data_IF_502827742171
#
_entry.id   IF_502827742171
#
_cell.length_a   1.000
_cell.length_b   1.000
_cell.length_c   1.000
_cell.angle_alpha   90.00
_cell.angle_beta   90.00
_cell.angle_gamma   90.00
#
_symmetry.space_group_name_H-M   'P 1'
#
loop_
_entity.id
_entity.type
_entity.pdbx_description
1 polymer ?
#
# COMPACT_ATOMS: atom_id res chain seq x y z
N UNK A 1 -34.97 -18.79 23.06
CA UNK A 1 -35.52 -17.85 24.13
C UNK A 1 -36.59 -16.59 23.49
N UNK A 2 -38.17 -16.55 24.16
CA UNK A 2 -39.12 -15.73 23.55
C UNK A 2 -39.22 -14.68 24.19
N UNK A 3 -38.84 -13.54 23.58
CA UNK A 3 -39.38 -12.39 24.65
C UNK A 3 -40.70 -11.78 23.55
N UNK A 4 -41.95 -10.94 23.89
CA UNK A 4 -42.74 -10.35 22.90
C UNK A 4 -43.15 -9.18 23.07
N UNK A 5 -42.81 -8.50 22.18
CA UNK A 5 -42.66 -6.86 21.51
C UNK A 5 -43.62 -6.59 20.61
N UNK A 6 -44.97 -6.52 20.77
CA UNK A 6 -45.57 -6.13 19.30
C UNK A 6 -45.95 -7.50 18.31
N UNK A 7 -47.22 -7.11 17.30
CA UNK A 7 -48.38 -7.70 16.67
C UNK A 7 -47.60 -8.44 15.11
N UNK A 8 -46.45 -8.75 15.35
CA UNK A 8 -45.66 -9.70 14.31
C UNK A 8 -44.95 -10.77 14.77
N UNK A 9 -45.59 -12.05 14.19
CA UNK A 9 -44.80 -13.03 14.25
C UNK A 9 -43.56 -13.25 13.31
N UNK A 10 -42.92 -13.04 13.76
CA UNK A 10 -41.13 -13.47 12.71
C UNK A 10 -41.22 -14.09 13.60
N UNK A 11 -41.47 -15.78 12.68
CA UNK A 11 -40.60 -16.97 13.23
C UNK A 11 -38.90 -16.48 13.06
N UNK A 12 -38.50 -16.50 14.15
CA UNK A 12 -36.50 -15.83 13.88
C UNK A 12 -36.69 -17.84 14.19
N UNK A 13 -36.49 -18.70 13.12
CA UNK A 13 -36.11 -19.86 13.22
C UNK A 13 -34.73 -19.86 13.47
N UNK A 14 -34.13 -20.53 14.28
CA UNK A 14 -32.65 -21.35 14.54
C UNK A 14 -32.53 -22.27 12.87
N UNK A 15 -31.16 -21.56 12.47
CA UNK A 15 -31.15 -22.60 11.23
C UNK A 15 -30.61 -24.27 11.49
N UNK A 16 -31.48 -24.99 10.60
CA UNK A 16 -31.55 -26.47 10.70
C UNK A 16 -30.11 -26.54 9.72
N UNK A 17 -29.66 -28.28 10.34
CA UNK A 17 -28.42 -28.48 9.71
C UNK A 17 -28.58 -28.46 8.74
N UNK A 18 -29.63 -28.56 7.31
CA UNK A 18 -29.98 -28.06 6.45
C UNK A 18 -29.84 -26.60 5.64
N UNK A 19 -30.14 -26.27 6.00
CA UNK A 19 -29.83 -24.77 5.89
C UNK A 19 -28.11 -24.48 5.56
N UNK A 20 -27.18 -25.34 6.55
CA UNK A 20 -25.73 -24.93 6.55
C UNK A 20 -25.36 -25.87 5.12
N UNK A 21 -25.72 -26.34 4.45
CA UNK A 21 -25.09 -27.11 3.33
C UNK A 21 -25.76 -26.42 2.11
N UNK A 22 -26.31 -25.57 2.28
CA UNK A 22 -26.97 -24.94 0.71
C UNK A 22 -25.66 -23.49 0.47
N UNK A 23 -25.10 -22.82 1.71
CA UNK A 23 -24.08 -21.56 1.86
C UNK A 23 -22.47 -22.93 1.82
N UNK A 24 -22.21 -23.44 0.77
CA UNK A 24 -20.78 -23.43 0.25
C UNK A 24 -19.28 -23.00 0.34
N UNK A 25 -18.68 -23.57 1.63
CA UNK A 25 -18.25 -23.08 1.84
C UNK A 25 -17.66 -22.03 3.11
N UNK A 26 -18.42 -21.15 3.11
CA UNK A 26 -18.79 -20.12 4.14
C UNK A 26 -19.25 -20.10 5.25
N UNK A 27 -20.10 -21.08 6.12
CA UNK A 27 -20.53 -20.97 7.57
C UNK A 27 -19.57 -21.37 8.02
N UNK A 28 -19.65 -20.78 9.47
CA UNK A 28 -18.68 -20.84 10.28
C UNK A 28 -19.84 -20.52 11.42
N UNK A 29 -19.70 -20.99 12.89
CA UNK A 29 -20.34 -20.56 14.19
C UNK A 29 -20.03 -19.06 14.51
N UNK A 30 -20.50 -18.33 14.16
CA UNK A 30 -20.87 -16.64 14.34
C UNK A 30 -20.67 -16.30 15.91
N UNK A 31 -19.83 -16.13 16.83
CA UNK A 31 -20.14 -15.78 17.72
C UNK A 31 -19.91 -14.13 17.96
N UNK A 32 -20.70 -13.12 18.24
CA UNK A 32 -20.26 -11.81 18.41
C UNK A 32 -19.41 -11.28 18.90
N UNK A 33 -18.75 -11.86 19.89
CA UNK A 33 -17.64 -11.32 20.77
C UNK A 33 -16.28 -11.46 19.90
N UNK A 34 -16.18 -13.10 18.76
CA UNK A 34 -15.28 -13.57 18.20
C UNK A 34 -15.10 -12.99 16.82
N UNK A 35 -16.59 -12.13 16.52
CA UNK A 35 -16.11 -11.34 15.61
C UNK A 35 -15.42 -10.41 14.55
N UNK A 36 -14.37 -9.75 14.98
CA UNK A 36 -13.02 -9.59 14.70
C UNK A 36 -12.09 -10.49 14.21
N UNK A 37 -11.61 -11.60 15.52
CA UNK A 37 -11.02 -12.60 15.08
C UNK A 37 -11.12 -13.17 13.47
N UNK A 38 -12.65 -13.74 13.58
CA UNK A 38 -13.20 -13.96 12.23
C UNK A 38 -13.07 -13.58 11.25
N UNK A 39 -13.36 -12.24 11.09
CA UNK A 39 -12.84 -11.12 10.23
C UNK A 39 -11.40 -10.97 9.43
N UNK A 40 -10.22 -11.20 10.76
CA UNK A 40 -8.94 -11.39 10.67
C UNK A 40 -8.71 -12.83 9.80
N UNK A 41 -9.29 -14.12 10.47
CA UNK A 41 -9.05 -15.14 9.78
C UNK A 41 -9.78 -15.62 8.58
N UNK A 42 -10.58 -14.94 7.61
CA UNK A 42 -11.29 -14.60 6.60
C UNK A 42 -10.14 -14.06 5.43
N UNK A 43 -9.60 -12.65 6.34
CA UNK A 43 -8.92 -11.98 5.77
C UNK A 43 -7.53 -13.04 5.19
N UNK A 44 -7.18 -13.55 6.35
CA UNK A 44 -5.67 -13.87 6.37
C UNK A 44 -5.72 -15.51 5.37
N UNK A 45 -6.90 -16.07 5.19
CA UNK A 45 -6.35 -17.51 4.40
C UNK A 45 -7.37 -17.05 2.98
N UNK A 46 -7.79 -15.90 2.88
CA UNK A 46 -8.21 -15.57 1.01
C UNK A 46 -7.57 -15.09 0.61
N UNK A 47 -6.59 -14.34 1.45
CA UNK A 47 -5.27 -12.72 0.76
C UNK A 47 -3.97 -14.19 0.26
N UNK A 48 -4.13 -15.25 1.10
CA UNK A 48 -3.38 -15.97 0.57
C UNK A 48 -3.47 -17.20 -0.69
N UNK A 49 -4.54 -17.30 -1.39
CA UNK A 49 -5.48 -17.68 -2.18
C UNK A 49 -4.99 -17.55 -3.81
N UNK A 50 -5.18 -17.89 -4.98
CA UNK A 50 -5.27 -17.32 -6.08
C UNK A 50 -6.46 -17.41 -6.49
N UNK A 51 -7.02 -15.88 -6.12
CA UNK A 51 -8.57 -15.93 -6.51
C UNK A 51 -8.97 -15.28 -8.06
N UNK A 52 -9.86 -15.93 -8.38
CA UNK A 52 -10.88 -15.31 -9.37
C UNK A 52 -11.03 -13.69 -9.49
N UNK A 53 -11.43 -12.73 -10.82
CA UNK A 53 -11.27 -11.68 -10.40
C UNK A 53 -12.41 -11.27 -9.39
N UNK A 54 -13.94 -11.63 -9.91
CA UNK A 54 -14.99 -12.29 -8.93
C UNK A 54 -14.61 -11.93 -7.79
N UNK A 55 -13.88 -13.09 -7.42
CA UNK A 55 -13.62 -13.49 -5.74
C UNK A 55 -12.61 -12.08 -5.24
N UNK A 56 -12.02 -11.70 -6.17
CA UNK A 56 -11.13 -10.96 -5.55
C UNK A 56 -11.74 -9.34 -5.41
N UNK A 57 -13.02 -8.58 -6.32
CA UNK A 57 -13.62 -8.05 -6.03
C UNK A 57 -14.39 -8.19 -4.73
N UNK A 58 -15.09 -9.20 -4.44
CA UNK A 58 -15.79 -9.60 -3.16
C UNK A 58 -14.57 -9.32 -1.74
N UNK A 59 -14.17 -10.16 -2.34
CA UNK A 59 -12.81 -9.95 -1.21
C UNK A 59 -12.89 -8.23 -0.50
N UNK A 60 -12.53 -7.36 -2.00
CA UNK A 60 -11.78 -6.21 -1.23
C UNK A 60 -13.13 -5.21 -0.91
N UNK A 61 -14.63 -5.67 -1.11
CA UNK A 61 -15.55 -4.93 -1.07
C UNK A 61 -15.75 -5.25 0.92
N UNK A 62 -15.69 -6.75 0.92
CA UNK A 62 -16.07 -7.44 2.43
C UNK A 62 -14.78 -6.79 3.28
N UNK A 63 -13.37 -6.24 3.04
CA UNK A 63 -12.57 -5.89 3.56
C UNK A 63 -12.93 -4.26 3.66
N UNK A 64 -13.45 -4.34 3.08
CA UNK A 64 -13.49 -2.54 2.83
C UNK A 64 -14.98 -2.37 3.98
N UNK A 65 -15.36 -3.07 4.11
CA UNK A 65 -16.76 -3.10 5.04
C UNK A 65 -15.97 -3.38 6.63
N UNK A 66 -15.48 -4.49 6.64
CA UNK A 66 -15.72 -5.25 8.21
C UNK A 66 -13.98 -4.15 8.81
N UNK A 67 -13.41 -3.46 8.49
CA UNK A 67 -12.48 -2.88 9.18
C UNK A 67 -13.22 -1.85 9.52
N UNK A 68 -14.46 -1.72 9.43
CA UNK A 68 -15.09 -0.48 10.10
C UNK A 68 -16.38 -1.14 11.38
N UNK A 69 -16.37 -2.32 11.03
CA UNK A 69 -16.88 -3.10 12.15
C UNK A 69 -16.24 -3.92 13.42
N UNK A 70 -15.34 -2.93 13.49
CA UNK A 70 -14.30 -4.07 14.34
C UNK A 70 -13.60 -2.08 15.01
N UNK A 71 -14.29 -1.06 15.43
CA UNK A 71 -13.17 0.26 15.91
C UNK A 71 -12.68 -0.64 17.50
N UNK A 72 -13.37 -1.07 18.41
CA UNK A 72 -12.85 -1.74 19.40
C UNK A 72 -11.57 -2.13 19.62
N UNK A 73 -11.41 -3.24 18.58
CA UNK A 73 -9.93 -4.30 18.25
C UNK A 73 -8.90 -3.32 17.60
N UNK A 74 -8.18 -2.51 17.68
CA UNK A 74 -7.11 -1.55 16.66
C UNK A 74 -6.18 -2.56 16.04
N UNK A 75 -5.81 -3.37 16.66
CA UNK A 75 -5.01 -4.10 15.91
C UNK A 75 -5.39 -4.83 14.96
N UNK A 76 -6.44 -5.44 15.29
CA UNK A 76 -7.23 -6.18 14.13
C UNK A 76 -7.37 -5.31 13.13
N UNK A 77 -8.63 -4.09 13.55
CA UNK A 77 -9.07 -3.19 12.61
C UNK A 77 -7.60 -2.51 11.25
N UNK A 78 -6.78 -1.97 11.95
CA UNK A 78 -5.71 -2.18 11.11
C UNK A 78 -5.00 -3.14 10.15
N UNK A 79 -5.43 -4.38 10.27
CA UNK A 79 -4.72 -5.57 9.86
C UNK A 79 -5.88 -5.93 8.71
N UNK A 80 -7.17 -5.20 8.96
CA UNK A 80 -8.18 -5.40 7.60
C UNK A 80 -8.22 -4.39 7.24
N UNK A 81 -7.92 -2.83 7.65
CA UNK A 81 -7.92 -2.02 6.68
C UNK A 81 -6.41 -2.03 5.91
N UNK A 82 -5.11 -2.68 6.30
CA UNK A 82 -4.24 -3.35 5.07
C UNK A 82 -4.37 -3.94 4.10
N UNK A 83 -4.94 -5.10 4.87
CA UNK A 83 -5.78 -6.14 3.92
C UNK A 83 -6.78 -5.59 2.49
N UNK A 84 -7.38 -4.51 3.03
CA UNK A 84 -8.24 -3.97 1.94
C UNK A 84 -7.30 -3.32 1.20
N UNK A 85 -6.51 -2.44 1.45
CA UNK A 85 -5.59 -1.49 0.57
C UNK A 85 -4.84 -3.13 -0.47
N UNK A 86 -3.96 -3.87 0.27
CA UNK A 86 -3.55 -5.40 -0.41
C UNK A 86 -4.39 -5.53 -1.75
N UNK A 87 -5.64 -6.43 -0.96
CA UNK A 87 -6.61 -6.70 -1.75
C UNK A 87 -6.84 -5.89 -3.31
N UNK A 88 -7.41 -4.41 -2.50
CA UNK A 88 -7.68 -3.86 -3.71
C UNK A 88 -6.18 -3.75 -4.96
N UNK A 89 -5.18 -3.67 -4.42
CA UNK A 89 -4.06 -3.30 -5.54
C UNK A 89 -3.77 -4.39 -6.14
N UNK A 90 -4.10 -5.87 -5.66
CA UNK A 90 -3.90 -7.15 -6.36
C UNK A 90 -4.88 -7.43 -7.83
N UNK A 91 -6.13 -6.78 -7.31
CA UNK A 91 -7.46 -6.27 -8.12
C UNK A 91 -7.14 -5.42 -9.07
N UNK A 92 -6.57 -4.54 -9.19
CA UNK A 92 -5.79 -3.73 -10.10
C UNK A 92 -4.81 -3.80 -10.89
N UNK A 93 -3.65 -4.61 -10.44
CA UNK A 93 -3.26 -4.57 -11.57
C UNK A 93 -3.22 -5.98 -11.88
N UNK A 94 -4.19 -6.63 -11.96
CA UNK A 94 -4.82 -7.86 -13.07
C UNK A 94 -5.86 -7.76 -13.79
N UNK A 95 -6.16 -6.27 -13.52
CA UNK A 95 -7.45 -5.94 -14.82
C UNK A 95 -6.96 -5.17 -15.94
N UNK A 96 -6.77 -5.49 -16.70
CA UNK A 96 -6.44 -4.72 -18.20
C UNK A 96 -7.49 -4.12 -18.46
N UNK A 97 -6.82 -3.20 -19.66
CA UNK A 97 -8.09 -2.08 -20.29
C UNK A 97 -9.00 -2.83 -21.12
N UNK A 98 -9.13 -4.37 -21.48
CA UNK A 98 -10.14 -4.35 -22.12
C UNK A 98 -11.47 -4.69 -20.67
N UNK A 99 -10.75 -5.74 -20.00
CA UNK A 99 -11.75 -6.10 -18.86
C UNK A 99 -12.37 -4.90 -18.12
N UNK A 100 -11.41 -3.65 -18.36
CA UNK A 100 -11.92 -2.39 -17.22
C UNK A 100 -13.04 -1.94 -18.07
N UNK A 101 -13.48 -2.34 -18.90
CA UNK A 101 -14.72 -1.84 -19.59
C UNK A 101 -15.59 -3.15 -19.66
N UNK A 102 -15.64 -3.65 -19.24
CA UNK A 102 -17.05 -4.95 -18.67
C UNK A 102 -17.54 -4.10 -17.54
N UNK A 103 -19.17 -3.78 -18.07
CA UNK A 103 -19.95 -3.39 -17.29
C UNK A 103 -19.35 -3.38 -15.56
N UNK A 104 -19.43 -4.88 -15.60
CA UNK A 104 -19.49 -5.09 -13.75
C UNK A 104 -17.96 -4.98 -13.02
N UNK A 105 -17.07 -4.56 -13.89
CA UNK A 105 -15.79 -4.09 -13.35
C UNK A 105 -15.62 -2.47 -13.15
N UNK A 106 -16.07 -2.19 -14.11
CA UNK A 106 -16.58 -0.33 -15.21
C UNK A 106 -16.70 -0.10 -13.90
N UNK A 107 -18.04 0.17 -13.28
CA UNK A 107 -18.71 0.38 -12.16
C UNK A 107 -18.53 -0.05 -10.57
N UNK A 108 -17.28 -0.96 -10.65
CA UNK A 108 -16.49 -1.18 -9.16
C UNK A 108 -15.68 -0.16 -9.32
N UNK A 109 -15.02 0.17 -10.41
CA UNK A 109 -13.45 0.65 -10.89
C UNK A 109 -14.11 1.93 -10.59
N UNK A 110 -14.99 2.39 -11.16
CA UNK A 110 -15.88 3.64 -11.07
C UNK A 110 -16.35 4.48 -9.61
N UNK A 111 -16.70 3.14 -8.65
CA UNK A 111 -16.47 3.41 -7.02
C UNK A 111 -15.79 3.75 -6.61
N UNK A 112 -14.70 2.98 -6.67
CA UNK A 112 -12.96 3.14 -6.14
C UNK A 112 -12.71 4.42 -6.42
N UNK A 113 -12.08 4.69 -7.71
CA UNK A 113 -12.14 6.16 -7.78
C UNK A 113 -12.65 7.18 -6.86
N UNK A 114 -14.07 7.24 -7.35
CA UNK A 114 -14.64 8.57 -6.50
C UNK A 114 -14.31 8.73 -5.11
N UNK A 115 -13.85 6.94 -4.45
CA UNK A 115 -13.21 7.39 -3.22
C UNK A 115 -12.05 7.59 -3.38
N UNK A 116 -11.14 8.09 -4.12
CA UNK A 116 -10.15 8.18 -4.37
C UNK A 116 -9.02 7.12 -3.59
N UNK A 117 -9.55 5.53 -3.84
CA UNK A 117 -8.66 5.07 -3.36
C UNK A 117 -7.57 4.67 -4.81
N UNK A 118 -8.22 4.73 -5.74
CA UNK A 118 -7.67 4.12 -7.27
C UNK A 118 -7.23 5.55 -8.22
N UNK A 119 -6.63 5.49 -9.18
CA UNK A 119 -6.27 6.38 -10.65
C UNK A 119 -6.33 5.56 -11.53
N UNK A 120 -5.99 5.41 -12.85
CA UNK A 120 -5.62 5.08 -14.13
C UNK A 120 -4.78 5.69 -14.18
N UNK A 121 -3.16 5.60 -14.52
CA UNK A 121 -2.33 5.67 -15.41
C UNK A 121 -2.14 5.30 -16.77
N UNK A 122 -2.36 6.73 -17.55
CA UNK A 122 -2.81 6.83 -18.72
C UNK A 122 -1.63 6.59 -19.33
N UNK A 123 -0.14 6.58 -18.77
CA UNK A 123 1.16 6.61 -19.13
C UNK A 123 1.31 4.97 -19.56
N UNK A 124 1.21 4.18 -18.40
CA UNK A 124 1.56 2.84 -17.93
C UNK A 124 0.23 1.66 -18.44
N UNK A 125 -1.02 2.64 -19.00
CA UNK A 125 -1.84 1.85 -19.46
C UNK A 125 -2.45 0.95 -17.83
N UNK A 126 -2.63 1.54 -17.10
CA UNK A 126 -2.88 0.39 -15.99
C UNK A 126 -3.31 1.24 -14.63
N UNK A 127 -4.17 0.53 -13.61
CA UNK A 127 -5.17 0.64 -12.61
C UNK A 127 -3.89 1.14 -10.90
N UNK A 128 -4.00 2.07 -10.64
CA UNK A 128 -3.22 1.86 -9.23
C UNK A 128 -4.02 2.11 -8.05
N UNK A 129 -3.53 1.90 -7.04
CA UNK A 129 -3.84 2.61 -5.34
C UNK A 129 -2.80 3.84 -5.24
N UNK A 130 -3.64 4.73 -5.36
CA UNK A 130 -3.14 5.67 -4.28
C UNK A 130 -2.59 5.86 -3.33
N UNK A 131 -0.82 5.65 -3.35
CA UNK A 131 -0.12 5.46 -2.30
C UNK A 131 -0.33 6.44 -1.21
N UNK A 132 -1.10 7.62 -1.23
CA UNK A 132 -1.77 8.22 0.10
C UNK A 132 -2.53 7.41 0.92
N UNK A 133 -3.40 6.58 0.56
CA UNK A 133 -4.18 5.70 0.76
C UNK A 133 -3.41 4.54 2.11
N UNK A 134 -2.08 4.26 1.32
CA UNK A 134 -1.19 3.47 2.82
C UNK A 134 -0.62 4.91 3.69
N UNK A 135 -0.17 5.90 3.71
CA UNK A 135 0.04 6.71 4.67
C UNK A 135 -0.59 7.04 5.25
N UNK A 136 -1.77 7.31 4.76
CA UNK A 136 -2.51 7.83 5.74
C UNK A 136 -3.63 6.48 6.27
N UNK A 137 -3.34 5.59 6.21
CA UNK A 137 -3.57 4.04 6.67
C UNK A 137 -2.41 4.40 7.82
N UNK A 138 -1.28 4.27 7.67
CA UNK A 138 -0.05 4.41 8.70
C UNK A 138 -0.03 5.43 9.87
N UNK A 139 -0.78 6.47 9.35
CA UNK A 139 -0.50 7.88 10.31
C UNK A 139 -2.08 7.33 10.94
N UNK A 140 -3.07 6.93 10.78
CA UNK A 140 -3.78 6.14 11.24
C UNK A 140 -3.83 5.53 12.77
N UNK A 141 -3.05 4.31 11.91
CA UNK A 141 -2.80 3.30 13.38
C UNK A 141 -1.53 3.60 14.33
N UNK A 142 0.17 4.73 13.72
CA UNK A 142 0.70 5.11 13.94
C UNK A 142 0.44 5.18 15.70
N UNK A 143 1.00 4.85 16.90
CA UNK A 143 2.48 3.88 16.62
C UNK A 143 2.34 2.02 16.72
N UNK A 144 1.24 1.79 16.35
CA UNK A 144 1.25 0.27 16.87
C UNK A 144 2.28 -0.42 15.79
N UNK A 145 2.52 -1.70 16.12
CA UNK A 145 3.68 -2.48 15.62
C UNK A 145 3.26 -2.38 14.18
N UNK A 146 1.65 -2.96 13.33
CA UNK A 146 1.43 -2.86 12.24
C UNK A 146 1.61 -1.72 11.32
N UNK A 147 1.78 -0.50 11.62
CA UNK A 147 2.32 0.53 11.33
C UNK A 147 3.65 0.31 10.32
N UNK A 148 4.53 -0.34 10.75
CA UNK A 148 5.24 -0.65 10.19
C UNK A 148 5.39 -1.18 8.87
N UNK A 149 4.61 -2.49 8.87
CA UNK A 149 4.27 -3.28 7.60
C UNK A 149 2.99 -2.73 6.79
N UNK A 150 2.75 -1.23 7.42
CA UNK A 150 1.95 -0.47 6.34
C UNK A 150 2.47 0.63 5.74
N UNK A 151 3.84 1.50 6.69
CA UNK A 151 4.17 1.95 5.80
C UNK A 151 4.97 1.16 4.75
N UNK A 152 5.66 -0.10 4.63
CA UNK A 152 6.39 -0.50 4.07
C UNK A 152 5.61 -1.36 2.60
N UNK A 153 4.13 -1.71 2.78
CA UNK A 153 3.60 -1.59 1.52
C UNK A 153 3.08 -0.69 0.97
N UNK A 154 2.89 0.71 1.48
CA UNK A 154 3.48 2.31 0.81
C UNK A 154 4.78 2.67 -0.06
N UNK A 155 5.56 2.14 0.44
CA UNK A 155 6.59 1.81 0.30
C UNK A 155 6.75 0.92 -1.35
N UNK A 156 6.48 0.25 -0.93
CA UNK A 156 6.54 -0.40 -2.62
C UNK A 156 5.28 -0.80 -3.27
N UNK A 157 4.35 0.31 -3.04
CA UNK A 157 3.24 0.34 -3.96
C UNK A 157 3.85 1.38 -4.98
N UNK A 158 3.52 0.43 -6.19
CA UNK A 158 3.99 1.45 -7.47
C UNK A 158 3.19 2.18 -7.55
N UNK A 159 4.19 3.40 -8.12
CA UNK A 159 3.47 4.70 -8.52
C UNK A 159 3.30 5.19 -10.17
N UNK A 160 2.42 5.70 -10.19
CA UNK A 160 1.93 6.28 -11.84
C UNK A 160 2.97 7.20 -12.45
N UNK A 161 3.18 7.45 -13.54
CA UNK A 161 3.79 8.52 -14.45
C UNK A 161 4.88 7.05 -14.51
N UNK A 162 5.91 8.06 -15.91
CA UNK A 162 7.60 7.34 -15.65
C UNK A 162 8.17 8.57 -15.56
N UNK A 163 9.69 8.42 -15.26
CA UNK A 163 10.47 9.41 -15.21
C UNK A 163 11.34 9.61 -16.46
N UNK A 164 11.83 9.40 -17.43
CA UNK A 164 12.33 9.40 -18.68
C UNK A 164 13.44 9.30 -18.37
N UNK A 165 13.90 8.45 -17.22
CA UNK A 165 15.49 9.01 -17.10
C UNK A 165 15.93 10.12 -16.18
N UNK A 166 15.06 11.31 -16.11
CA UNK A 166 15.36 12.18 -14.92
C UNK A 166 15.35 11.72 -13.98
N UNK A 167 16.71 12.75 -13.47
CA UNK A 167 17.43 12.42 -12.15
C UNK A 167 16.49 12.90 -11.11
N UNK A 168 16.16 14.18 -10.91
CA UNK A 168 14.98 14.70 -9.68
C UNK A 168 13.86 13.89 -9.76
N UNK A 169 13.35 12.99 -11.07
CA UNK A 169 11.74 12.63 -11.04
C UNK A 169 12.75 11.45 -10.22
N UNK A 170 13.68 10.36 -10.36
CA UNK A 170 13.82 9.55 -9.80
C UNK A 170 13.89 9.54 -8.34
N UNK A 171 15.21 10.96 -8.03
CA UNK A 171 15.28 11.24 -6.29
C UNK A 171 14.12 11.50 -5.55
N UNK A 172 13.20 11.99 -6.36
CA UNK A 172 11.90 12.16 -5.67
C UNK A 172 10.84 11.01 -5.49
N UNK A 173 11.04 10.34 -6.09
CA UNK A 173 10.17 8.92 -5.94
C UNK A 173 10.64 7.97 -4.90
N UNK A 174 12.14 8.07 -5.12
CA UNK A 174 13.07 7.50 -3.95
C UNK A 174 12.39 7.93 -2.69
N UNK A 175 12.22 9.23 -2.81
CA UNK A 175 11.88 10.17 -1.24
C UNK A 175 10.72 9.68 -0.41
N UNK A 176 9.79 9.64 -1.81
CA UNK A 176 8.06 9.55 -0.94
C UNK A 176 7.83 7.75 -1.29
N UNK A 177 8.88 7.19 -1.67
CA UNK A 177 8.73 5.56 -1.23
C UNK A 177 9.76 5.36 0.33
N UNK A 178 11.12 4.64 0.08
CA UNK A 178 11.79 4.02 0.24
C UNK A 178 12.32 5.25 1.11
N UNK A 179 12.59 6.15 1.51
CA UNK A 179 13.42 7.25 2.23
C UNK A 179 12.04 7.72 2.89
N UNK A 180 10.76 7.57 2.73
CA UNK A 180 9.65 7.82 3.72
C UNK A 180 9.36 6.91 4.62
N UNK A 181 9.53 5.65 4.35
CA UNK A 181 9.94 4.65 5.12
C UNK A 181 10.91 4.63 6.25
N UNK A 182 11.86 5.04 5.76
CA UNK A 182 13.24 5.06 6.80
C UNK A 182 13.16 5.94 7.63
N UNK A 183 12.26 7.23 7.19
CA UNK A 183 11.65 8.31 7.94
C UNK A 183 11.00 8.26 9.57
N UNK A 184 10.24 7.13 9.17
CA UNK A 184 9.46 6.83 10.12
C UNK A 184 9.79 5.54 10.99
N UNK A 185 10.29 4.34 10.55
CA UNK A 185 10.83 3.35 10.90
C UNK A 185 12.53 3.27 10.68
N UNK A 186 13.43 3.60 10.88
CA UNK A 186 14.91 3.69 10.47
C UNK A 186 15.44 2.36 10.43
N UNK A 187 15.02 1.89 11.99
CA UNK A 187 15.61 0.46 12.81
C UNK A 187 14.51 -0.65 12.20
N UNK A 188 13.29 -0.69 11.47
CA UNK A 188 12.41 -1.41 11.45
C UNK A 188 12.89 -3.11 10.79
N UNK A 189 11.88 -3.85 10.97
CA UNK A 189 12.38 -5.03 10.24
C UNK A 189 12.77 -4.88 8.48
N UNK A 190 12.36 -3.58 8.24
CA UNK A 190 12.40 -3.57 6.68
C UNK A 190 13.83 -2.70 6.44
N UNK A 191 14.32 -2.35 7.52
CA UNK A 191 15.49 -0.73 7.20
C UNK A 191 16.64 -1.19 6.46
N UNK A 192 16.68 -2.55 6.63
CA UNK A 192 18.11 -3.16 5.70
C UNK A 192 17.68 -3.21 4.03
N UNK A 193 16.54 -3.52 3.94
CA UNK A 193 15.88 -4.13 2.50
C UNK A 193 16.01 -2.59 2.17
N UNK A 194 15.79 -1.50 2.71
CA UNK A 194 15.07 -0.33 2.55
C UNK A 194 16.71 0.51 2.20
N UNK A 195 17.67 0.57 2.98
CA UNK A 195 19.13 0.88 2.59
C UNK A 195 19.51 0.49 1.67
N UNK A 196 19.08 -1.24 1.18
CA UNK A 196 20.06 -1.57 0.09
C UNK A 196 19.08 -0.80 -1.27
N UNK A 197 17.88 -0.36 -0.94
CA UNK A 197 17.53 0.13 -2.26
C UNK A 197 17.88 1.66 -2.58
N UNK A 198 18.32 2.08 -1.20
CA UNK A 198 19.61 3.43 -1.28
C UNK A 198 20.37 2.96 -2.11
N UNK A 199 21.45 2.37 -1.59
CA UNK A 199 22.60 2.09 -2.31
C UNK A 199 22.26 1.55 -3.75
N UNK A 200 21.94 0.51 -4.04
CA UNK A 200 21.55 0.27 -5.50
C UNK A 200 21.25 1.30 -6.39
N UNK A 201 20.09 2.62 -5.66
CA UNK A 201 20.25 4.04 -6.31
C UNK A 201 20.95 5.12 -6.70
N UNK A 202 22.29 5.06 -5.41
CA UNK A 202 23.26 6.16 -5.43
C UNK A 202 24.40 5.26 -6.36
N UNK A 203 24.32 3.52 -6.54
CA UNK A 203 25.59 3.03 -7.08
C UNK A 203 25.37 3.24 -8.67
N UNK A 204 24.01 3.64 -9.09
CA UNK A 204 23.53 3.43 -10.42
C UNK A 204 24.00 4.80 -11.17
N UNK A 205 24.60 5.48 -10.51
CA UNK A 205 25.16 7.12 -11.33
C UNK A 205 26.21 7.44 -10.34
N UNK A 206 27.18 6.79 -11.97
CA UNK A 206 28.59 7.18 -11.30
C UNK A 206 29.30 8.05 -12.32
N UNK A 207 28.76 8.51 -13.11
CA UNK A 207 29.44 9.39 -14.03
C UNK A 207 28.21 10.98 -14.09
N UNK A 208 28.36 12.16 -14.84
CA UNK A 208 27.78 13.13 -15.42
C UNK A 208 27.14 12.63 -16.71
N UNK A 209 27.67 11.30 -17.50
CA UNK A 209 26.53 11.03 -18.69
C UNK A 209 25.58 10.21 -18.05
N UNK A 210 25.31 9.43 -16.65
CA UNK A 210 24.48 8.99 -15.94
C UNK A 210 23.43 9.67 -15.53
N UNK A 211 23.59 11.28 -15.22
CA UNK A 211 22.10 11.99 -14.59
C UNK A 211 21.69 12.55 -15.70
N UNK A 212 20.57 12.47 -16.08
CA UNK A 212 19.90 13.60 -16.90
C UNK A 212 19.00 14.50 -15.85
N UNK A 213 19.51 15.88 -16.29
CA UNK A 213 18.67 16.74 -15.12
C UNK A 213 18.06 17.73 -16.27
N UNK A 214 16.89 18.28 -15.32
CA UNK A 214 15.74 19.63 -16.25
C UNK A 214 16.36 20.88 -15.33
N UNK A 215 15.81 21.94 -15.37
CA UNK A 215 16.05 23.37 -14.65
C UNK A 215 14.91 22.99 -13.44
N UNK A 216 13.82 22.64 -13.69
CA UNK A 216 13.34 22.35 -13.08
C UNK A 216 13.76 21.96 -11.42
N UNK A 217 14.50 20.86 -11.84
CA UNK A 217 15.26 19.58 -10.74
C UNK A 217 15.88 20.63 -10.02
N UNK A 218 16.50 21.84 -10.10
CA UNK A 218 17.46 22.58 -9.71
C UNK A 218 17.14 22.83 -8.08
N UNK A 219 15.83 23.43 -7.86
CA UNK A 219 15.45 24.04 -6.88
C UNK A 219 15.47 23.04 -5.64
N UNK A 220 14.54 21.76 -5.85
CA UNK A 220 13.91 20.58 -4.68
C UNK A 220 15.08 19.43 -4.65
N UNK A 221 16.43 19.74 -5.39
CA UNK A 221 17.38 18.66 -5.42
C UNK A 221 18.39 18.74 -3.68
N UNK A 222 18.62 20.06 -3.55
CA UNK A 222 19.41 19.72 -2.08
C UNK A 222 18.62 20.11 -0.65
N UNK A 223 17.67 19.80 -0.99
CA UNK A 223 16.59 19.71 0.25
C UNK A 223 16.24 18.04 -0.22
N UNK A 224 16.20 17.41 -1.02
CA UNK A 224 16.41 16.32 -1.47
C UNK A 224 17.38 15.25 -0.99
N UNK A 225 18.48 15.50 -1.16
CA UNK A 225 19.47 15.24 -0.43
C UNK A 225 20.19 15.05 0.59
N UNK A 226 19.81 16.16 1.53
CA UNK A 226 19.62 16.27 2.74
C UNK A 226 19.19 15.46 3.64
N UNK A 227 17.61 15.44 3.43
CA UNK A 227 16.35 14.27 3.73
C UNK A 227 17.19 13.16 3.24
N UNK A 228 17.45 12.30 2.74
CA UNK A 228 18.29 11.16 2.37
C UNK A 228 19.24 11.05 3.08
N UNK A 229 20.07 11.63 2.92
CA UNK A 229 21.16 11.32 3.97
C UNK A 229 20.96 11.63 5.42
N UNK A 230 20.38 12.71 5.67
CA UNK A 230 19.95 12.30 7.68
C UNK A 230 18.94 11.39 7.45
N UNK A 231 18.13 10.54 6.64
CA UNK A 231 17.53 9.37 7.25
C UNK A 231 18.61 8.43 7.34
N UNK A 232 18.88 8.22 6.46
CA UNK A 232 20.79 7.02 6.44
C UNK A 232 21.34 7.30 7.58
N UNK A 233 21.33 7.98 7.84
CA UNK A 233 22.52 9.01 9.61
C UNK A 233 21.59 8.38 10.81
N UNK A 234 20.62 8.48 10.77
CA UNK A 234 19.24 7.44 11.91
C UNK A 234 19.40 6.06 11.48
N UNK A 235 19.65 5.12 10.72
CA UNK A 235 19.75 3.60 10.44
C UNK A 235 21.18 3.25 11.50
N UNK A 236 20.78 2.17 12.23
CA UNK A 236 21.80 0.95 12.42
C UNK A 236 22.54 0.31 11.05
N UNK A 237 22.21 0.61 10.06
CA UNK A 237 23.02 -0.62 9.27
C UNK A 237 24.31 -0.43 8.85
N UNK A 238 24.54 -1.77 8.53
CA UNK A 238 25.96 -1.90 9.02
C UNK A 238 26.76 -1.36 7.47
N UNK A 239 26.42 -1.12 6.61
CA UNK A 239 27.33 0.04 5.59
C UNK A 239 26.79 1.37 5.57
N UNK A 240 26.42 1.67 6.79
CA UNK A 240 25.69 3.07 6.69
C UNK A 240 26.92 4.22 6.16
N UNK A 241 27.97 4.28 7.10
CA UNK A 241 29.10 5.03 6.26
C UNK A 241 29.37 5.58 5.34
N UNK A 242 29.48 4.08 4.79
CA UNK A 242 30.05 3.64 3.00
C UNK A 242 28.69 4.56 2.45
N UNK A 243 27.29 4.26 2.74
CA UNK A 243 26.21 5.03 2.17
C UNK A 243 26.59 6.67 1.61
N UNK A 244 26.54 7.31 3.02
CA UNK A 244 26.41 8.18 3.63
C UNK A 244 27.57 8.94 2.52
N UNK A 245 28.86 8.22 2.32
CA UNK A 245 29.92 8.74 1.92
C UNK A 245 29.52 8.77 0.30
N UNK A 246 28.58 7.94 -0.13
CA UNK A 246 28.61 7.80 -2.05
C UNK A 246 27.35 9.03 -1.50
N UNK A 247 26.61 8.83 -0.75
CA UNK A 247 25.10 10.10 -1.30
C UNK A 247 26.18 11.33 -1.46
N UNK A 248 27.11 11.72 -0.32
CA UNK A 248 27.76 13.00 -0.17
C UNK A 248 28.11 13.45 -2.05
N UNK A 249 29.47 11.86 -2.48
CA UNK A 249 29.92 12.36 -3.72
C UNK A 249 28.95 12.15 -4.60
N UNK A 250 28.13 11.75 -4.69
CA UNK A 250 26.63 12.12 -5.65
C UNK A 250 25.73 13.03 -5.96
N UNK A 251 26.15 13.96 -4.79
CA UNK A 251 25.88 15.14 -4.45
C UNK A 251 26.86 16.23 -4.87
N UNK A 252 28.00 15.82 -5.02
CA UNK A 252 28.98 16.35 -5.69
C UNK A 252 28.79 16.89 -6.55
N UNK A 253 28.49 15.21 -7.70
CA UNK A 253 28.40 14.94 -9.11
C UNK A 253 27.35 15.60 -9.88
N UNK A 254 25.83 15.28 -9.02
CA UNK A 254 24.73 16.69 -9.61
C UNK A 254 24.65 17.93 -9.75
N UNK A 255 25.86 18.14 -8.86
CA UNK A 255 25.85 19.71 -8.72
C UNK A 255 27.14 20.59 -9.74
N UNK A 256 27.68 19.22 -10.49
CA UNK A 256 28.57 19.55 -11.55
C UNK A 256 27.84 19.33 -13.13
N UNK A 257 26.80 18.25 -13.05
CA UNK A 257 26.24 18.22 -14.09
C UNK A 257 25.55 19.20 -14.96
N UNK A 258 25.52 19.27 -16.07
CA UNK A 258 25.14 20.37 -16.97
C UNK A 258 23.37 19.99 -16.66
N UNK A 259 22.70 21.11 -16.74
CA UNK A 259 20.69 20.69 -17.39
C UNK A 259 20.93 21.25 -18.79
N UNK A 260 20.38 19.75 -19.00
CA UNK A 260 19.72 20.01 -20.49
C UNK A 260 18.70 20.81 -20.99
N UNK A 261 18.83 22.02 -21.74
CA UNK A 261 18.46 22.83 -22.32
C UNK A 261 16.92 22.32 -22.87
#
# INVERSE_FOLDING_TARGET
MRERVGDEMKIVSEPTQEDSEIFGSLSMPFNPEQRATHYQQIAQTRLQKALSLPEQMDLTDFLARVKEEVPSQPEIAAELALSHLLSLRKFVERIDVEQSNVPIYRSWLDKQKQQSLIYFDEIQGAWHVDSKQFWTLHDTFYPLPIAESIAWAGAENPLGGECEGFFGCNLRRLDETTVKYLKYHPNGQRAEEAVNKIVEFVSAYRTEADIILIEEDKGDLPRLFRVLRTTVERTTHPKKDSVLSQIDKLQQLVAQTPVLQ
#
